data_IF_018096718536
#
_entry.id   IF_018096718536
#
_cell.length_a   1.000
_cell.length_b   1.000
_cell.length_c   1.000
_cell.angle_alpha   90.00
_cell.angle_beta   90.00
_cell.angle_gamma   90.00
#
_symmetry.space_group_name_H-M   'P 1'
#
loop_
_entity.id
_entity.type
_entity.pdbx_description
1 polymer ?
#
# COMPACT_ATOMS: atom_id res chain seq x y z
N UNK A 1 68.26 -13.15 3.07
CA UNK A 1 66.87 -12.64 3.00
C UNK A 1 66.67 -13.31 2.04
N UNK A 2 65.70 -13.96 2.00
CA UNK A 2 64.20 -14.74 1.51
C UNK A 2 63.29 -14.72 1.70
N UNK A 3 62.27 -13.22 1.83
CA UNK A 3 61.06 -13.15 1.94
C UNK A 3 59.84 -13.51 0.75
N UNK A 4 59.73 -14.29 0.74
CA UNK A 4 58.86 -14.82 -0.61
C UNK A 4 57.96 -15.91 0.27
N UNK A 5 57.74 -15.36 1.02
CA UNK A 5 56.84 -16.54 1.98
C UNK A 5 55.53 -15.96 2.16
N UNK A 6 54.26 -16.54 1.84
CA UNK A 6 53.15 -16.13 2.13
C UNK A 6 52.22 -15.39 1.90
N UNK A 7 52.30 -14.39 0.74
CA UNK A 7 51.06 -13.46 0.61
C UNK A 7 50.00 -14.11 -0.92
N UNK A 8 50.20 -14.77 -1.26
CA UNK A 8 48.98 -15.38 -2.97
C UNK A 8 47.67 -16.18 -2.60
N UNK A 9 47.42 -15.91 -1.13
CA UNK A 9 46.37 -16.05 -0.60
C UNK A 9 45.50 -15.88 0.35
N UNK A 10 44.06 -15.09 0.00
CA UNK A 10 43.38 -14.74 1.30
C UNK A 10 42.90 -13.31 1.42
N UNK A 11 42.77 -12.08 0.11
CA UNK A 11 42.12 -10.90 -0.07
C UNK A 11 40.74 -11.13 -0.45
N UNK A 12 40.07 -12.24 -1.17
CA UNK A 12 39.03 -12.46 -1.72
C UNK A 12 38.02 -13.09 -1.32
N UNK A 13 38.13 -12.63 0.36
CA UNK A 13 36.70 -13.27 1.48
C UNK A 13 36.90 -12.62 2.52
N UNK A 14 36.89 -11.35 2.70
CA UNK A 14 36.85 -10.77 3.95
C UNK A 14 35.72 -9.91 3.80
N UNK A 15 34.72 -9.89 2.81
CA UNK A 15 33.15 -9.08 3.22
C UNK A 15 31.78 -10.25 2.75
N UNK A 16 31.86 -11.36 3.88
CA UNK A 16 30.88 -12.17 3.80
C UNK A 16 29.70 -11.31 4.32
N UNK A 17 28.76 -10.11 3.71
CA UNK A 17 28.06 -9.43 3.85
C UNK A 17 27.31 -8.61 2.95
N UNK A 18 27.81 -8.33 1.71
CA UNK A 18 27.04 -8.26 0.41
C UNK A 18 26.01 -9.19 -0.15
N UNK A 19 25.81 -10.30 0.71
CA UNK A 19 24.49 -10.54 -0.39
C UNK A 19 23.60 -9.72 0.41
N UNK A 20 23.34 -8.98 -0.64
CA UNK A 20 21.79 -8.31 -1.04
C UNK A 20 20.76 -9.20 -0.58
N UNK A 21 20.48 -9.64 0.44
CA UNK A 21 19.46 -10.35 0.60
C UNK A 21 18.26 -9.40 0.01
N UNK A 22 17.22 -9.78 -1.20
CA UNK A 22 16.50 -9.46 -1.82
C UNK A 22 15.45 -9.09 -0.36
N UNK A 23 15.62 -8.24 0.02
CA UNK A 23 14.33 -7.28 0.67
C UNK A 23 13.07 -7.99 0.24
N UNK A 24 12.37 -8.85 1.48
CA UNK A 24 11.12 -9.19 1.31
C UNK A 24 10.39 -8.83 0.11
N UNK A 25 9.70 -8.64 -0.88
CA UNK A 25 9.10 -8.08 -2.24
C UNK A 25 7.98 -8.28 -1.00
N UNK A 26 7.82 -7.56 0.24
CA UNK A 26 6.49 -6.85 0.73
C UNK A 26 5.52 -6.32 -0.26
N UNK A 27 4.25 -7.05 -0.21
CA UNK A 27 3.38 -6.11 -1.16
C UNK A 27 3.77 -5.07 -1.49
N UNK A 28 3.95 -4.58 -2.76
CA UNK A 28 4.59 -3.01 -3.22
C UNK A 28 3.43 -2.00 -2.69
N UNK A 29 3.37 -0.62 -2.28
CA UNK A 29 3.00 0.32 -2.28
C UNK A 29 1.91 0.28 -3.32
N UNK A 30 2.08 0.34 -4.66
CA UNK A 30 1.03 -0.16 -5.86
C UNK A 30 0.18 -1.25 -5.26
N UNK A 31 0.34 -2.12 -4.77
CA UNK A 31 -0.75 -3.16 -4.47
C UNK A 31 -1.43 -3.32 -3.32
N UNK A 32 -1.15 -2.79 -2.32
CA UNK A 32 -1.80 -2.09 -1.34
C UNK A 32 -2.86 -1.10 -1.38
N UNK A 33 -2.13 0.12 -2.15
CA UNK A 33 -3.06 0.99 -2.97
C UNK A 33 -4.41 0.31 -3.54
N UNK A 34 -4.39 -0.85 -4.71
CA UNK A 34 -5.06 -1.35 -5.35
C UNK A 34 -5.71 -1.85 -4.38
N UNK A 35 -5.54 -2.63 -3.31
CA UNK A 35 -6.98 -3.68 -2.79
C UNK A 35 -7.27 -2.76 -2.17
N UNK A 36 -6.86 -1.37 -1.22
CA UNK A 36 -7.51 -0.57 -0.40
C UNK A 36 -8.63 0.62 -1.82
N UNK A 37 -8.14 0.40 -2.67
CA UNK A 37 -9.11 1.15 -3.81
C UNK A 37 -10.45 -0.01 -3.92
N UNK A 38 -10.11 -1.08 -4.33
CA UNK A 38 -11.05 -2.48 -4.17
C UNK A 38 -11.79 -2.54 -3.11
N UNK A 39 -11.50 -2.14 -2.07
CA UNK A 39 -12.31 -2.32 -0.27
C UNK A 39 -12.96 -0.98 -0.84
N UNK A 40 -12.88 0.15 -1.24
CA UNK A 40 -13.68 1.48 -1.56
C UNK A 40 -14.86 0.77 -2.14
N UNK A 41 -14.60 0.35 -3.55
CA UNK A 41 -15.12 0.29 -4.07
C UNK A 41 -16.31 -1.02 -3.46
N UNK A 42 -15.97 -1.99 -2.64
CA UNK A 42 -16.79 -2.57 -2.19
C UNK A 42 -17.99 -2.00 -1.11
N UNK A 43 -17.42 -1.26 0.15
CA UNK A 43 -17.79 -0.56 0.80
C UNK A 43 -19.01 0.57 0.03
N UNK A 44 -18.38 1.06 -0.65
CA UNK A 44 -19.70 2.12 -1.74
C UNK A 44 -20.71 1.05 -2.57
N UNK A 45 -20.55 -0.01 -3.33
CA UNK A 45 -21.52 -1.17 -3.47
C UNK A 45 -22.13 -1.60 -2.91
N UNK A 46 -21.98 -1.56 -1.28
CA UNK A 46 -22.44 -2.76 0.13
C UNK A 46 -23.69 -0.89 0.71
N UNK A 47 -23.32 -0.01 0.27
CA UNK A 47 -24.26 1.16 0.74
C UNK A 47 -25.38 1.24 -0.35
N UNK A 48 -25.05 1.61 -1.38
CA UNK A 48 -25.70 1.22 -2.56
C UNK A 48 -26.82 0.16 -2.77
N UNK A 49 -26.53 -0.88 -2.56
CA UNK A 49 -26.99 -2.49 -2.41
C UNK A 49 -28.08 -2.30 -1.23
N UNK A 50 -27.89 -1.80 0.07
CA UNK A 50 -28.53 -1.55 1.24
C UNK A 50 -29.68 -0.46 1.01
N UNK A 51 -29.04 0.59 0.53
CA UNK A 51 -29.80 1.39 -0.06
C UNK A 51 -31.08 1.21 -0.88
N UNK A 52 -30.77 0.21 -2.21
CA UNK A 52 -31.88 -0.59 -2.49
C UNK A 52 -32.81 -1.46 -2.17
N UNK A 53 -32.63 -2.35 -1.33
CA UNK A 53 -33.32 -3.37 -0.66
C UNK A 53 -34.30 -2.29 0.16
N UNK A 54 -33.74 -1.36 1.01
CA UNK A 54 -34.56 -0.57 2.04
C UNK A 54 -35.85 0.01 1.41
N UNK A 55 -35.31 0.77 0.09
CA UNK A 55 -35.97 1.30 -1.17
C UNK A 55 -37.07 0.30 -1.80
N UNK A 56 -36.68 -1.15 -1.67
CA UNK A 56 -37.59 -2.45 -2.11
C UNK A 56 -38.47 -2.47 -1.26
N UNK A 57 -38.32 -1.91 0.15
CA UNK A 57 -39.48 -2.70 1.18
C UNK A 57 -38.71 -4.07 1.42
N UNK A 58 -37.72 -4.28 1.59
CA UNK A 58 -37.46 -5.39 1.82
C UNK A 58 -36.38 -5.55 3.80
N UNK A 59 -36.62 -6.46 4.26
CA UNK A 59 -36.29 -6.49 5.46
C UNK A 59 -34.55 -5.98 5.62
N UNK A 60 -34.65 -4.62 5.82
CA UNK A 60 -33.19 -3.89 6.02
C UNK A 60 -33.51 -3.30 7.35
N UNK A 61 -33.02 -3.09 7.84
CA UNK A 61 -32.83 -2.47 9.13
C UNK A 61 -32.12 -0.63 8.21
N UNK A 62 -33.27 0.16 9.15
CA UNK A 62 -32.93 1.83 8.34
C UNK A 62 -31.15 2.10 8.98
N UNK A 63 -31.29 1.89 9.91
CA UNK A 63 -30.01 2.14 10.91
C UNK A 63 -28.43 1.58 10.01
N UNK A 64 -28.90 0.21 9.45
CA UNK A 64 -27.62 -0.31 8.53
C UNK A 64 -27.14 0.50 7.43
N UNK A 65 -27.99 0.81 6.39
CA UNK A 65 -28.49 1.56 5.48
C UNK A 65 -27.69 2.87 6.24
N UNK A 66 -27.91 3.80 6.82
CA UNK A 66 -27.63 4.85 7.58
C UNK A 66 -26.04 4.51 7.71
N UNK A 67 -25.31 3.32 8.34
CA UNK A 67 -24.31 3.32 8.84
C UNK A 67 -23.31 3.14 7.52
N UNK A 68 -23.89 1.85 6.83
CA UNK A 68 -22.90 1.54 5.44
C UNK A 68 -22.86 2.51 4.23
N UNK A 69 -23.71 3.81 4.45
CA UNK A 69 -24.24 5.43 3.90
C UNK A 69 -22.22 6.00 4.71
N UNK A 70 -22.68 6.17 5.69
CA UNK A 70 -21.18 7.17 6.58
C UNK A 70 -20.31 6.32 6.76
N UNK A 71 -20.50 5.25 6.53
CA UNK A 71 -18.79 4.33 6.24
C UNK A 71 -18.62 4.73 4.87
N UNK A 72 -19.14 4.78 3.61
CA UNK A 72 -18.59 5.10 2.41
C UNK A 72 -17.94 6.23 2.09
N UNK A 73 -19.24 7.43 2.86
CA UNK A 73 -18.65 9.11 2.75
C UNK A 73 -17.69 8.83 3.37
N UNK A 74 -17.27 8.44 4.55
CA UNK A 74 -16.04 8.59 5.42
C UNK A 74 -14.36 7.91 4.97
N UNK A 75 -14.69 6.67 3.83
CA UNK A 75 -13.79 6.02 3.19
C UNK A 75 -13.42 6.78 2.29
N UNK A 76 -14.57 7.55 1.61
CA UNK A 76 -14.64 8.36 -0.13
C UNK A 76 -13.72 8.94 0.29
N UNK A 77 -13.62 9.85 1.39
CA UNK A 77 -12.90 11.38 2.00
C UNK A 77 -11.24 11.39 2.17
N UNK A 78 -11.33 9.86 2.91
CA UNK A 78 -10.37 9.27 3.19
C UNK A 78 -8.95 8.70 2.12
N UNK A 79 -9.70 8.56 0.90
CA UNK A 79 -9.70 8.00 -0.13
C UNK A 79 -8.91 9.09 -1.25
N UNK A 80 -9.66 10.43 -0.91
CA UNK A 80 -9.49 11.61 -1.96
C UNK A 80 -7.98 12.26 -1.19
N UNK A 81 -7.68 12.18 -0.15
CA UNK A 81 -6.70 12.02 0.77
C UNK A 81 -5.53 12.31 0.41
N UNK A 82 -5.66 10.50 0.72
CA UNK A 82 -4.68 9.40 0.27
C UNK A 82 -4.51 10.15 -1.34
N UNK A 83 -4.98 10.33 -2.02
CA UNK A 83 -4.88 10.33 -3.34
C UNK A 83 -3.71 11.52 -3.66
N UNK A 84 -4.42 12.65 -2.51
CA UNK A 84 -3.61 13.99 -2.44
C UNK A 84 -2.16 13.91 -2.64
N UNK A 85 -2.14 13.48 -1.51
CA UNK A 85 -0.64 12.95 -0.57
C UNK A 85 0.22 11.88 -1.48
N UNK A 86 -0.59 11.04 -2.03
CA UNK A 86 0.67 9.83 -3.09
C UNK A 86 0.89 10.89 -4.17
N UNK A 87 0.45 11.78 -4.97
CA UNK A 87 0.44 13.10 -5.96
C UNK A 87 1.62 13.44 -5.73
N UNK A 88 1.59 14.21 -4.09
CA UNK A 88 2.55 15.04 -3.25
C UNK A 88 3.83 14.44 -3.01
N UNK A 89 3.86 13.46 -2.78
CA UNK A 89 5.13 12.28 -2.31
C UNK A 89 5.87 12.03 -3.47
N UNK A 90 5.36 11.73 -4.86
CA UNK A 90 5.16 11.31 -6.20
C UNK A 90 6.15 12.79 -6.19
N UNK A 91 5.15 14.26 -6.71
CA UNK A 91 5.97 15.48 -6.88
C UNK A 91 7.47 15.61 -5.47
N UNK A 92 7.45 15.19 -4.70
CA UNK A 92 8.00 15.60 -3.74
C UNK A 92 9.62 15.08 -3.98
N UNK A 93 9.54 13.40 -4.42
CA UNK A 93 11.02 12.89 -4.47
C UNK A 93 11.38 13.18 -5.92
N UNK A 94 10.55 14.30 -6.99
CA UNK A 94 10.84 14.46 -8.41
C UNK A 94 11.88 15.80 -7.75
N UNK A 95 11.38 16.57 -7.00
CA UNK A 95 11.54 17.83 -6.68
C UNK A 95 13.14 17.78 -5.54
N UNK A 96 13.54 16.66 -5.05
CA UNK A 96 14.91 16.52 -5.20
C UNK A 96 15.30 16.51 -5.90
N UNK A 97 17.06 17.80 -6.01
CA UNK A 97 18.03 17.95 -6.32
C UNK A 97 18.73 17.02 -6.29
N UNK A 98 19.52 16.48 -7.18
CA UNK A 98 20.70 15.66 -7.37
C UNK A 98 21.79 16.38 -7.13
#
# INVERSE_FOLDING_TARGET
MNIENVVSGNIESLIPGLSESPAPRGQGFGEMLSQGINELNQIQSKAVEQTHRLAAGEDVELHDVMIASQEADVALRMATQLRTQVLEAYREVLRMPI
#
